data_IF_908985248116
#
_entry.id   IF_908985248116
#
_cell.length_a   1.000
_cell.length_b   1.000
_cell.length_c   1.000
_cell.angle_alpha   90.00
_cell.angle_beta   90.00
_cell.angle_gamma   90.00
#
_symmetry.space_group_name_H-M   'P 1'
#
loop_
_entity.id
_entity.type
_entity.pdbx_description
1 polymer ?
#
# COMPACT_ATOMS: atom_id res chain seq x y z
N UNK A 1 24.41 -5.17 16.42
CA UNK A 1 24.31 -6.49 16.04
C UNK A 1 23.28 -6.87 16.87
N UNK A 2 22.19 -6.37 16.99
CA UNK A 2 20.91 -7.20 17.13
C UNK A 2 20.22 -7.64 16.09
N UNK A 3 20.41 -6.73 15.14
CA UNK A 3 19.28 -6.43 13.61
C UNK A 3 19.98 -7.88 13.20
N UNK A 4 21.24 -7.95 13.07
CA UNK A 4 22.09 -9.31 12.20
C UNK A 4 21.80 -10.74 13.30
N UNK A 5 21.61 -10.29 14.56
CA UNK A 5 21.56 -11.38 15.50
C UNK A 5 20.03 -11.78 15.15
N UNK A 6 19.02 -11.36 14.91
CA UNK A 6 17.73 -11.82 14.50
C UNK A 6 17.17 -11.75 12.88
N UNK A 7 18.31 -11.11 11.91
CA UNK A 7 17.74 -11.65 10.86
C UNK A 7 18.31 -12.32 10.41
N UNK A 8 19.44 -13.03 10.90
CA UNK A 8 20.90 -14.26 10.23
C UNK A 8 20.18 -15.44 10.26
N UNK A 9 18.71 -15.77 11.15
CA UNK A 9 17.94 -17.03 11.32
C UNK A 9 16.77 -17.23 11.14
N UNK A 10 16.75 -17.47 9.75
CA UNK A 10 14.91 -17.79 9.44
C UNK A 10 14.09 -18.26 10.60
N UNK A 11 14.84 -19.24 11.87
CA UNK A 11 14.29 -19.75 12.39
C UNK A 11 14.01 -18.91 13.51
N UNK A 12 14.64 -18.00 14.24
CA UNK A 12 14.44 -17.08 15.04
C UNK A 12 13.72 -16.07 15.01
N UNK A 13 13.32 -15.52 13.58
CA UNK A 13 12.48 -15.04 12.98
C UNK A 13 11.12 -15.37 13.36
N UNK A 14 11.18 -16.38 12.59
CA UNK A 14 9.53 -17.52 12.74
C UNK A 14 8.69 -17.29 13.62
N UNK A 15 10.04 -17.68 14.94
CA UNK A 15 9.81 -17.21 16.17
C UNK A 15 9.29 -16.08 17.14
N UNK A 16 10.10 -15.24 16.19
CA UNK A 16 9.67 -14.04 16.96
C UNK A 16 8.35 -13.49 16.44
N UNK A 17 8.28 -13.54 15.26
CA UNK A 17 7.09 -13.32 14.82
C UNK A 17 5.67 -13.88 15.00
N UNK A 18 6.30 -15.18 15.74
CA UNK A 18 4.90 -16.24 16.56
C UNK A 18 4.52 -15.59 17.55
N UNK A 19 5.57 -14.90 18.63
CA UNK A 19 5.32 -13.78 19.72
C UNK A 19 4.83 -12.47 20.09
N UNK A 20 4.94 -12.27 18.49
CA UNK A 20 4.89 -11.12 18.40
C UNK A 20 3.01 -10.91 18.70
N UNK A 21 2.56 -11.61 18.03
CA UNK A 21 0.60 -11.91 17.78
C UNK A 21 0.48 -12.44 19.43
N UNK A 22 1.08 -13.10 19.86
CA UNK A 22 0.40 -13.65 21.29
C UNK A 22 1.88 -14.03 22.21
N UNK A 23 1.79 -14.17 23.51
CA UNK A 23 2.15 -15.22 24.26
C UNK A 23 2.42 -16.48 24.05
N UNK A 24 2.82 -17.61 23.88
CA UNK A 24 3.12 -18.94 23.65
C UNK A 24 3.90 -19.78 24.64
N UNK A 25 3.63 -20.95 24.65
CA UNK A 25 4.53 -21.84 25.61
C UNK A 25 5.03 -22.31 24.02
N UNK A 26 6.25 -23.43 24.37
CA UNK A 26 6.80 -24.44 23.45
C UNK A 26 6.00 -25.07 22.78
N UNK A 27 4.94 -25.64 23.06
CA UNK A 27 3.68 -26.84 22.33
C UNK A 27 3.02 -25.81 20.98
N UNK A 28 2.68 -24.48 21.88
CA UNK A 28 2.03 -23.75 20.95
C UNK A 28 2.62 -23.24 19.94
N UNK A 29 4.07 -22.67 19.89
CA UNK A 29 5.31 -22.27 18.76
C UNK A 29 5.79 -23.38 17.97
N UNK A 30 5.79 -24.66 18.64
CA UNK A 30 6.37 -25.98 17.77
C UNK A 30 4.66 -26.12 16.53
N UNK A 31 3.55 -25.89 17.16
CA UNK A 31 2.64 -26.49 16.31
C UNK A 31 2.22 -25.47 15.83
N UNK A 32 2.26 -23.80 15.56
CA UNK A 32 2.17 -22.67 15.02
C UNK A 32 3.04 -22.75 14.17
N UNK A 33 4.25 -22.76 14.14
CA UNK A 33 5.89 -22.68 13.46
C UNK A 33 6.17 -23.87 12.86
N UNK A 34 5.66 -25.25 12.91
CA UNK A 34 6.24 -26.55 11.96
C UNK A 34 8.15 -26.46 12.61
N UNK A 35 8.35 -26.35 13.58
CA UNK A 35 9.71 -26.17 13.92
C UNK A 35 9.70 -27.19 14.52
N UNK A 36 11.23 -27.94 14.52
CA UNK A 36 11.68 -29.12 15.24
C UNK A 36 11.32 -28.69 17.06
N UNK A 37 11.18 -29.44 18.33
CA UNK A 37 11.33 -29.12 19.70
C UNK A 37 12.72 -28.53 19.89
N UNK A 38 13.91 -29.20 19.26
CA UNK A 38 15.58 -29.08 19.38
C UNK A 38 15.78 -27.63 18.90
N UNK A 39 14.71 -27.52 17.59
CA UNK A 39 15.21 -26.22 16.73
C UNK A 39 14.82 -24.94 18.05
N UNK A 40 14.03 -25.04 18.25
CA UNK A 40 12.89 -23.74 19.13
C UNK A 40 13.60 -23.99 20.44
N UNK A 41 13.82 -24.89 21.57
CA UNK A 41 14.59 -25.03 22.62
C UNK A 41 15.98 -24.53 22.08
N UNK A 42 16.81 -24.47 21.43
CA UNK A 42 17.95 -24.13 20.82
C UNK A 42 18.19 -22.62 20.48
N UNK A 43 17.35 -22.30 19.85
CA UNK A 43 16.68 -20.65 19.46
C UNK A 43 16.17 -20.06 21.10
N UNK A 44 15.29 -20.43 21.25
CA UNK A 44 14.55 -19.65 22.58
C UNK A 44 15.82 -19.37 23.18
N UNK A 45 16.73 -20.46 24.35
CA UNK A 45 17.74 -19.92 24.71
C UNK A 45 18.37 -19.06 24.86
N UNK A 46 18.86 -18.94 23.25
CA UNK A 46 19.64 -17.86 23.12
C UNK A 46 19.04 -16.37 22.80
N UNK A 47 17.79 -16.43 22.37
CA UNK A 47 16.86 -15.35 22.25
C UNK A 47 16.30 -14.61 23.79
N UNK A 48 16.62 -15.63 24.89
CA UNK A 48 16.49 -15.52 26.03
C UNK A 48 17.63 -14.88 26.90
N UNK A 49 18.97 -15.74 26.31
CA UNK A 49 20.04 -14.66 27.21
C UNK A 49 19.97 -13.60 26.57
N UNK A 50 19.70 -13.54 25.28
CA UNK A 50 19.73 -12.05 24.39
C UNK A 50 18.99 -10.70 25.06
N UNK A 51 17.94 -11.26 26.09
CA UNK A 51 17.06 -10.37 26.40
C UNK A 51 15.91 -10.23 25.10
N UNK A 52 15.68 -10.57 23.99
CA UNK A 52 14.82 -10.56 23.14
C UNK A 52 13.48 -11.43 23.31
N UNK A 53 13.10 -12.09 24.55
CA UNK A 53 12.21 -13.17 25.07
C UNK A 53 12.65 -13.05 26.46
N UNK A 54 11.53 -13.15 27.25
CA UNK A 54 11.37 -13.19 28.56
C UNK A 54 10.39 -14.21 28.94
N UNK A 55 10.45 -15.35 29.72
CA UNK A 55 9.63 -16.41 30.16
C UNK A 55 8.89 -15.77 31.36
N UNK A 56 7.21 -16.22 31.55
CA UNK A 56 6.53 -16.01 32.92
C UNK A 56 5.42 -16.95 32.85
N UNK A 57 5.25 -17.48 34.09
CA UNK A 57 5.28 -18.59 34.33
C UNK A 57 5.66 -20.17 32.64
N UNK A 58 4.48 -20.63 32.62
CA UNK A 58 4.68 -21.55 30.97
C UNK A 58 4.69 -20.93 29.78
N UNK A 59 5.01 -19.44 29.70
CA UNK A 59 4.73 -18.49 28.21
C UNK A 59 6.14 -17.90 28.31
N UNK A 60 6.24 -17.64 27.18
CA UNK A 60 7.10 -17.04 26.37
C UNK A 60 6.86 -15.58 25.75
N UNK A 61 7.23 -14.03 26.41
CA UNK A 61 7.12 -13.33 25.83
C UNK A 61 7.48 -12.63 25.42
N UNK A 62 7.66 -11.86 23.97
CA UNK A 62 8.53 -10.93 23.27
C UNK A 62 8.78 -9.61 24.41
N UNK A 63 9.79 -9.17 24.49
CA UNK A 63 10.44 -7.79 25.28
C UNK A 63 9.58 -6.66 24.51
N UNK A 64 9.14 -5.87 25.29
CA UNK A 64 9.05 -4.47 24.46
C UNK A 64 9.76 -4.09 23.54
N UNK A 65 11.48 -3.75 23.62
CA UNK A 65 12.68 -3.31 22.66
C UNK A 65 12.16 -4.00 21.28
N UNK A 66 12.07 -5.58 21.67
CA UNK A 66 12.14 -6.69 20.15
C UNK A 66 11.44 -6.66 19.84
N UNK A 67 9.62 -6.36 20.48
CA UNK A 67 8.06 -6.15 19.84
C UNK A 67 8.58 -5.07 18.92
N UNK A 68 9.10 -3.71 19.32
CA UNK A 68 9.04 -2.40 18.08
C UNK A 68 10.14 -2.95 17.11
N UNK A 69 11.27 -3.59 16.89
CA UNK A 69 12.14 -4.47 16.25
C UNK A 69 11.45 -5.22 15.49
N UNK A 70 10.74 -6.10 16.02
CA UNK A 70 9.79 -7.32 14.83
C UNK A 70 8.65 -6.92 14.09
N UNK A 71 8.27 -5.24 14.67
CA UNK A 71 6.88 -4.53 14.09
C UNK A 71 7.98 -3.92 12.52
N UNK A 72 8.88 -3.68 12.99
CA UNK A 72 9.70 -2.86 11.54
C UNK A 72 10.26 -4.10 10.64
N UNK A 73 10.37 -5.28 11.10
CA UNK A 73 11.13 -6.46 10.37
C UNK A 73 9.79 -6.97 9.71
N UNK A 74 8.73 -6.78 9.99
CA UNK A 74 7.78 -7.42 9.55
C UNK A 74 7.14 -6.49 8.56
N UNK A 75 7.13 -5.20 8.43
CA UNK A 75 6.63 -3.86 8.24
C UNK A 75 6.98 -4.22 6.74
N UNK A 76 8.89 -4.27 7.03
CA UNK A 76 9.53 -3.89 5.46
C UNK A 76 9.18 -5.64 4.71
N UNK A 77 9.24 -7.14 5.48
CA UNK A 77 8.82 -8.09 4.94
C UNK A 77 7.79 -7.95 4.18
N UNK A 78 6.58 -7.28 4.63
CA UNK A 78 5.58 -7.20 3.55
C UNK A 78 5.50 -6.16 2.36
N UNK A 79 6.47 -4.68 2.79
CA UNK A 79 6.89 -4.33 1.60
C UNK A 79 7.45 -5.09 0.33
N UNK A 80 8.35 -5.73 0.95
CA UNK A 80 9.23 -6.31 0.09
C UNK A 80 8.55 -7.55 -0.67
N UNK A 81 7.31 -7.97 0.11
CA UNK A 81 6.81 -9.01 -0.96
C UNK A 81 5.66 -8.33 -1.83
N UNK A 82 5.06 -6.96 -1.89
CA UNK A 82 4.82 -6.26 -2.47
C UNK A 82 5.23 -5.68 -3.67
N UNK A 83 6.57 -5.70 -3.38
CA UNK A 83 7.09 -5.40 -4.65
C UNK A 83 7.91 -6.70 -4.95
N UNK A 84 7.96 -7.37 -4.80
CA UNK A 84 8.02 -9.06 -5.46
C UNK A 84 6.64 -9.30 -6.13
N UNK A 85 5.81 -8.70 -5.92
CA UNK A 85 4.00 -9.13 -6.36
C UNK A 85 3.93 -8.63 -7.47
N UNK A 86 4.94 -6.81 -7.31
CA UNK A 86 4.31 -6.10 -8.89
C UNK A 86 5.49 -5.69 -9.61
N UNK A 87 6.59 -6.58 -9.17
CA UNK A 87 7.77 -6.14 -9.69
C UNK A 87 8.04 -5.84 -11.19
N UNK A 88 6.96 -6.40 -11.96
CA UNK A 88 7.32 -6.15 -13.71
C UNK A 88 6.74 -4.88 -14.00
N UNK A 89 5.90 -4.43 -12.94
CA UNK A 89 4.81 -3.32 -12.98
C UNK A 89 5.97 -2.04 -12.32
N UNK A 90 6.86 -2.55 -11.59
CA UNK A 90 7.49 -1.17 -10.99
C UNK A 90 8.33 -0.72 -12.03
N UNK A 91 9.24 -2.39 -12.24
CA UNK A 91 10.45 -2.03 -13.24
C UNK A 91 9.93 -1.48 -14.16
N UNK A 92 9.26 -1.45 -14.96
CA UNK A 92 8.54 -1.13 -16.43
C UNK A 92 7.96 0.39 -16.50
N UNK A 93 7.88 1.07 -15.05
CA UNK A 93 7.40 2.17 -15.09
C UNK A 93 7.77 3.21 -14.01
N UNK A 94 7.54 4.61 -14.28
CA UNK A 94 7.84 5.96 -13.37
C UNK A 94 7.25 5.80 -12.05
N UNK A 95 8.20 5.94 -11.15
CA UNK A 95 8.23 5.26 -9.98
C UNK A 95 9.15 6.09 -8.97
N UNK A 96 9.89 7.24 -9.21
CA UNK A 96 11.06 7.84 -8.55
C UNK A 96 9.93 9.23 -8.10
N UNK A 97 8.84 8.97 -8.45
CA UNK A 97 8.01 10.45 -8.10
C UNK A 97 7.26 9.92 -6.44
N UNK A 98 7.25 8.62 -6.33
CA UNK A 98 7.17 7.96 -4.85
C UNK A 98 7.80 8.80 -3.67
N UNK A 99 7.21 9.70 -2.73
CA UNK A 99 8.15 9.72 -1.95
C UNK A 99 8.46 8.95 -1.10
N UNK A 100 9.83 9.30 -0.85
CA UNK A 100 11.00 8.49 -0.10
C UNK A 100 9.94 8.22 1.61
N UNK A 101 9.66 8.86 2.11
CA UNK A 101 8.62 8.64 3.66
C UNK A 101 7.28 7.57 3.04
N UNK A 102 7.22 7.64 1.76
CA UNK A 102 5.91 6.97 1.76
C UNK A 102 5.90 5.27 1.45
N UNK A 103 7.27 5.47 0.60
CA UNK A 103 8.10 3.77 0.61
C UNK A 103 7.91 3.17 1.88
N UNK A 104 8.50 3.84 3.11
CA UNK A 104 8.23 3.01 4.19
C UNK A 104 7.01 2.59 4.42
N UNK A 105 5.88 2.44 3.96
CA UNK A 105 4.24 2.63 4.45
C UNK A 105 3.96 1.64 3.21
N UNK A 106 4.34 1.63 2.05
CA UNK A 106 3.76 0.66 1.13
C UNK A 106 3.30 -0.70 1.40
N UNK A 107 3.71 -1.37 2.67
CA UNK A 107 3.30 -3.02 3.19
C UNK A 107 1.95 -2.44 3.29
N UNK A 108 1.10 -1.11 3.80
CA UNK A 108 -0.33 -1.25 3.89
C UNK A 108 -1.20 -1.64 2.64
N UNK A 109 -0.32 -1.42 1.61
CA UNK A 109 -1.11 -1.91 0.09
C UNK A 109 -0.70 -3.24 -0.27
N UNK A 110 -0.54 -4.45 0.91
CA UNK A 110 0.05 -5.86 0.62
C UNK A 110 -1.99 -6.50 0.14
N UNK A 111 -2.90 -5.90 -0.03
CA UNK A 111 -3.84 -6.29 -0.45
C UNK A 111 -4.63 -5.72 -1.67
N UNK A 112 -3.26 -5.09 -2.37
CA UNK A 112 -3.52 -4.69 -3.73
C UNK A 112 -4.01 -5.45 -4.70
N UNK A 113 -4.20 -5.47 -6.09
CA UNK A 113 -4.30 -6.28 -7.46
C UNK A 113 -4.06 -5.65 -8.19
N UNK A 114 -3.86 -6.28 -9.18
CA UNK A 114 -3.29 -5.70 -10.58
C UNK A 114 -4.40 -5.80 -11.27
N UNK A 115 -5.10 -4.60 -11.82
CA UNK A 115 -5.49 -4.66 -13.10
C UNK A 115 -5.60 -4.27 -14.68
N UNK A 116 -5.38 -5.40 -15.27
CA UNK A 116 -5.03 -5.30 -17.02
C UNK A 116 -6.06 -5.78 -17.52
N UNK A 117 -5.97 -4.45 -19.00
CA UNK A 117 -7.14 -4.68 -19.91
C UNK A 117 -6.55 -5.70 -20.57
N UNK A 118 -7.19 -6.22 -21.75
CA UNK A 118 -7.01 -7.61 -22.25
C UNK A 118 -7.55 -7.72 -23.82
N UNK A 119 -7.60 -8.30 -24.88
CA UNK A 119 -8.59 -8.23 -26.46
C UNK A 119 -9.71 -9.02 -26.12
N UNK A 120 -10.30 -9.73 -24.91
CA UNK A 120 -11.57 -9.50 -24.30
C UNK A 120 -12.62 -8.46 -23.59
N UNK A 121 -11.82 -7.54 -22.72
CA UNK A 121 -11.62 -6.21 -22.14
C UNK A 121 -10.94 -5.13 -22.31
N UNK A 122 -10.88 -4.46 -23.38
CA UNK A 122 -10.09 -3.62 -23.38
C UNK A 122 -10.05 -2.09 -22.73
N UNK A 123 -11.48 -2.26 -22.17
CA UNK A 123 -11.56 -0.80 -21.33
C UNK A 123 -11.37 -1.43 -20.03
N UNK A 124 -11.40 -2.68 -19.43
CA UNK A 124 -11.61 -2.95 -17.89
C UNK A 124 -10.75 -2.27 -16.86
N UNK A 125 -9.70 -0.79 -17.80
CA UNK A 125 -8.91 -0.24 -16.28
C UNK A 125 -9.53 0.70 -15.92
N UNK A 126 -10.50 1.36 -17.45
CA UNK A 126 -11.79 2.20 -17.60
C UNK A 126 -12.62 2.46 -16.54
N UNK A 127 -13.43 0.93 -17.05
CA UNK A 127 -14.52 0.28 -16.27
C UNK A 127 -14.44 0.35 -15.16
N UNK A 128 -13.03 -0.03 -14.07
CA UNK A 128 -12.85 0.10 -13.04
C UNK A 128 -12.81 1.56 -12.17
N UNK A 129 -12.11 2.56 -13.28
CA UNK A 129 -12.03 4.09 -12.66
C UNK A 129 -13.72 4.39 -12.50
N UNK A 130 -14.21 3.94 -13.63
CA UNK A 130 -15.92 4.56 -13.55
C UNK A 130 -16.55 4.19 -12.67
N UNK A 131 -16.81 2.91 -12.45
CA UNK A 131 -17.47 1.98 -11.15
C UNK A 131 -16.87 2.49 -9.91
N UNK A 132 -15.74 2.88 -9.48
CA UNK A 132 -15.39 3.41 -8.55
C UNK A 132 -16.00 4.78 -8.07
N UNK A 133 -15.82 5.50 -9.11
CA UNK A 133 -16.50 7.12 -9.00
C UNK A 133 -18.12 6.88 -8.42
N UNK A 134 -19.03 6.31 -9.80
CA UNK A 134 -20.31 6.16 -9.36
C UNK A 134 -20.74 5.53 -8.02
N UNK A 135 -19.97 5.01 -7.33
CA UNK A 135 -20.37 4.10 -6.18
C UNK A 135 -19.56 5.02 -5.01
N UNK A 136 -18.91 6.37 -5.18
CA UNK A 136 -18.27 6.90 -4.35
C UNK A 136 -19.42 7.95 -3.23
N UNK A 137 -18.74 8.19 -2.29
CA UNK A 137 -19.29 9.04 -1.84
C UNK A 137 -18.87 10.47 -1.36
N UNK A 138 -17.48 10.22 -1.43
CA UNK A 138 -16.23 10.80 -1.21
C UNK A 138 -15.33 10.91 -2.16
N UNK A 139 -13.91 11.62 -3.08
CA UNK A 139 -13.51 11.43 -3.88
C UNK A 139 -12.17 12.37 -3.79
N UNK A 140 -10.91 11.85 -3.77
CA UNK A 140 -9.63 12.75 -3.72
C UNK A 140 -8.88 11.88 -5.05
N UNK A 141 -8.40 13.25 -5.36
CA UNK A 141 -7.50 12.62 -6.73
C UNK A 141 -6.60 13.57 -7.27
N UNK A 142 -5.89 12.51 -8.04
CA UNK A 142 -4.65 13.12 -8.54
C UNK A 142 -4.66 12.93 -10.28
N UNK A 143 -5.26 13.93 -11.08
CA UNK A 143 -5.46 13.63 -12.42
C UNK A 143 -4.86 14.13 -13.34
N UNK A 144 -3.68 13.46 -13.96
CA UNK A 144 -2.37 13.53 -14.67
C UNK A 144 -2.60 14.31 -16.24
N UNK A 145 -3.94 14.18 -17.07
CA UNK A 145 -4.52 14.28 -17.92
C UNK A 145 -6.14 14.78 -17.55
N UNK A 146 -6.65 15.13 -18.25
CA UNK A 146 -8.09 15.64 -18.46
C UNK A 146 -8.89 14.32 -19.47
N UNK A 147 -9.87 13.78 -18.86
CA UNK A 147 -10.60 12.92 -19.52
C UNK A 147 -12.20 13.08 -19.26
N UNK A 148 -12.91 13.28 -20.47
CA UNK A 148 -14.24 13.45 -20.63
C UNK A 148 -14.81 12.99 -19.99
N UNK A 149 -15.05 12.01 -19.88
CA UNK A 149 -16.42 10.90 -19.42
C UNK A 149 -16.15 10.86 -17.94
N UNK A 150 -14.92 10.85 -17.07
CA UNK A 150 -15.01 11.09 -15.98
C UNK A 150 -15.04 12.38 -15.47
N UNK A 151 -15.55 13.17 -15.78
CA UNK A 151 -16.50 14.66 -15.65
C UNK A 151 -17.47 14.43 -15.23
N UNK A 152 -18.63 13.74 -15.88
CA UNK A 152 -19.69 13.22 -15.85
C UNK A 152 -19.99 13.01 -14.30
N UNK A 153 -19.21 11.88 -14.24
CA UNK A 153 -19.20 11.13 -12.07
C UNK A 153 -19.01 11.97 -11.52
N UNK A 154 -17.73 13.24 -11.38
CA UNK A 154 -17.44 14.02 -11.21
C UNK A 154 -18.44 15.04 -10.47
N UNK A 155 -19.12 15.47 -11.54
CA UNK A 155 -20.10 16.85 -11.26
C UNK A 155 -21.46 15.82 -10.98
N UNK A 156 -21.62 14.72 -11.23
CA UNK A 156 -22.65 13.86 -10.31
C UNK A 156 -22.71 14.23 -9.02
N UNK A 157 -21.44 13.38 -8.27
CA UNK A 157 -20.73 13.86 -6.91
C UNK A 157 -20.72 15.03 -6.56
N UNK A 158 -20.37 16.08 -7.11
CA UNK A 158 -20.62 17.39 -6.52
C UNK A 158 -21.58 18.01 -6.42
N UNK A 159 -23.17 17.09 -7.27
CA UNK A 159 -24.57 17.73 -7.46
C UNK A 159 -24.62 17.05 -6.14
N UNK A 160 -24.42 15.89 -6.04
CA UNK A 160 -24.96 15.18 -4.71
C UNK A 160 -24.23 15.60 -3.01
N UNK A 161 -23.70 16.97 -3.01
CA UNK A 161 -22.52 17.16 -2.26
C UNK A 161 -21.58 16.69 -1.50
N UNK A 162 -20.77 15.35 -2.38
CA UNK A 162 -19.80 14.87 -1.51
C UNK A 162 -18.52 15.93 -1.75
N UNK A 163 -17.78 15.66 -0.72
CA UNK A 163 -16.53 16.15 -0.81
C UNK A 163 -15.38 15.81 -1.64
N UNK A 164 -15.21 16.70 -2.34
CA UNK A 164 -13.83 16.18 -3.94
C UNK A 164 -12.89 17.23 -3.82
N UNK A 165 -11.34 16.78 -3.72
CA UNK A 165 -9.99 17.31 -3.52
C UNK A 165 -9.74 16.60 -4.66
N UNK A 166 -9.57 17.73 -5.96
CA UNK A 166 -8.52 17.34 -7.14
C UNK A 166 -7.32 18.44 -7.15
N UNK A 167 -6.31 17.24 -7.68
CA UNK A 167 -4.73 17.66 -7.81
C UNK A 167 -4.58 17.45 -8.99
N UNK A 168 -4.48 18.91 -10.50
CA UNK A 168 -4.24 18.66 -11.15
C UNK A 168 -3.03 19.34 -11.58
N UNK A 169 -2.19 19.21 -12.88
CA UNK A 169 -1.34 19.95 -13.70
C UNK A 169 -1.68 21.54 -14.10
N UNK A 170 -1.40 22.95 -13.97
CA UNK A 170 -1.78 24.24 -14.68
C UNK A 170 -2.19 24.08 -16.10
N UNK A 171 -1.07 23.11 -16.70
CA UNK A 171 -1.63 22.82 -18.08
C UNK A 171 -3.08 22.80 -19.12
N UNK A 172 -3.46 21.55 -17.66
CA UNK A 172 -5.41 21.64 -18.22
C UNK A 172 -6.06 22.27 -16.90
N UNK A 173 -5.62 23.16 -16.09
CA UNK A 173 -6.50 23.93 -15.56
C UNK A 173 -7.66 24.26 -16.15
N UNK A 174 -7.71 25.01 -17.23
CA UNK A 174 -8.94 25.46 -17.89
C UNK A 174 -9.73 24.39 -18.39
N UNK A 175 -9.18 23.09 -18.68
CA UNK A 175 -10.74 22.00 -18.96
C UNK A 175 -10.98 21.62 -17.87
N UNK A 176 -10.54 21.90 -16.62
CA UNK A 176 -11.58 21.64 -15.69
C UNK A 176 -12.28 22.66 -15.15
N UNK A 177 -12.21 24.01 -14.96
CA UNK A 177 -12.57 24.84 -14.83
C UNK A 177 -14.22 24.98 -15.76
N UNK A 178 -13.87 24.46 -17.20
CA UNK A 178 -14.65 24.74 -18.26
C UNK A 178 -15.79 23.68 -18.18
N UNK A 179 -15.91 22.55 -17.43
CA UNK A 179 -16.46 21.96 -17.33
C UNK A 179 -17.29 20.87 -16.37
N UNK A 180 -16.29 21.13 -14.67
CA UNK A 180 -16.69 20.89 -13.59
C UNK A 180 -17.71 21.76 -12.52
N UNK A 181 -18.29 21.76 -12.02
CA UNK A 181 -19.37 22.67 -11.49
C UNK A 181 -18.62 23.43 -9.99
N UNK A 182 -17.60 23.80 -10.51
CA UNK A 182 -16.07 24.18 -9.12
C UNK A 182 -16.42 25.37 -8.43
N UNK A 183 -18.13 25.93 -8.64
CA UNK A 183 -18.32 27.09 -7.26
C UNK A 183 -19.16 26.40 -6.05
N UNK A 184 -19.11 24.97 -5.91
CA UNK A 184 -19.84 24.65 -5.04
C UNK A 184 -18.40 24.45 -3.62
N UNK A 185 -18.99 24.61 -2.70
CA UNK A 185 -18.19 25.16 -1.13
C UNK A 185 -17.75 23.44 -1.11
N UNK A 186 -18.04 22.41 -1.44
CA UNK A 186 -17.54 21.06 -1.17
C UNK A 186 -16.71 20.76 -2.26
N UNK A 187 -15.81 21.29 -2.86
CA UNK A 187 -14.60 20.94 -4.34
C UNK A 187 -13.51 21.76 -3.69
N UNK A 188 -12.78 21.07 -3.66
CA UNK A 188 -11.10 21.53 -3.66
C UNK A 188 -10.02 21.53 -4.65
N UNK A 189 -9.71 22.39 -5.96
CA UNK A 189 -9.59 22.16 -7.04
C UNK A 189 -7.91 23.14 -6.89
N UNK A 190 -6.70 22.18 -6.48
CA UNK A 190 -5.20 22.29 -6.61
C UNK A 190 -4.64 21.97 -7.71
N UNK A 191 -4.24 23.23 -8.49
CA UNK A 191 -3.18 22.86 -9.59
C UNK A 191 -1.63 23.17 -9.36
N UNK A 192 -1.17 22.46 -9.75
CA UNK A 192 0.35 22.27 -10.04
C UNK A 192 1.39 22.64 -10.93
N UNK A 193 2.50 23.19 -10.96
CA UNK A 193 3.31 23.25 -12.08
C UNK A 193 4.16 21.81 -11.88
N UNK A 194 3.33 20.72 -12.00
CA UNK A 194 3.70 19.33 -12.02
C UNK A 194 3.99 18.36 -13.51
N UNK A 195 4.87 18.24 -14.19
CA UNK A 195 4.61 17.34 -15.03
C UNK A 195 4.64 15.72 -14.26
N UNK A 196 2.96 14.75 -14.73
CA UNK A 196 2.18 14.43 -14.07
C UNK A 196 3.13 12.66 -14.15
N UNK A 197 3.55 11.77 -12.74
CA UNK A 197 4.26 10.90 -12.90
C UNK A 197 2.91 8.89 -12.52
N UNK A 198 1.52 9.81 -12.11
CA UNK A 198 0.81 8.67 -12.27
C UNK A 198 -0.69 9.54 -12.08
N UNK A 199 -1.66 8.51 -12.02
CA UNK A 199 -3.07 9.28 -11.88
C UNK A 199 -3.32 8.18 -10.14
N UNK A 200 -4.11 8.93 -9.53
CA UNK A 200 -4.51 8.39 -7.85
C UNK A 200 -5.77 8.51 -8.10
N UNK A 201 -7.17 7.61 -7.34
CA UNK A 201 -8.18 7.52 -7.73
C UNK A 201 -8.62 7.60 -5.93
N UNK A 202 -8.58 8.12 -4.88
CA UNK A 202 -9.18 7.94 -3.73
C UNK A 202 -10.57 7.99 -3.60
N UNK A 203 -11.44 6.63 -3.10
CA UNK A 203 -12.97 7.12 -2.63
C UNK A 203 -12.87 6.02 -1.49
N UNK A 204 -14.17 6.75 -0.66
CA UNK A 204 -14.36 5.91 0.35
C UNK A 204 -14.32 4.15 0.48
N UNK A 205 -13.96 3.80 -0.55
CA UNK A 205 -14.05 2.34 -0.92
C UNK A 205 -13.00 1.65 -1.19
N UNK A 206 -12.37 2.57 -2.01
CA UNK A 206 -10.72 2.09 -2.86
C UNK A 206 -10.29 2.96 -3.06
N UNK A 207 -8.96 2.53 -3.68
CA UNK A 207 -7.76 3.46 -3.82
C UNK A 207 -7.26 2.47 -5.32
N UNK A 208 -7.39 3.52 -6.44
CA UNK A 208 -6.56 2.86 -7.67
C UNK A 208 -5.31 4.06 -7.76
N UNK A 209 -4.53 3.42 -8.75
CA UNK A 209 -3.74 3.84 -8.90
C UNK A 209 -2.84 3.83 -10.25
N UNK A 210 -2.80 4.38 -11.32
CA UNK A 210 -2.39 4.13 -12.18
C UNK A 210 -0.74 4.85 -12.62
N UNK A 211 0.31 4.12 -13.61
CA UNK A 211 1.11 4.63 -14.11
C UNK A 211 1.55 5.21 -15.50
N UNK A 212 2.75 5.58 -15.31
CA UNK A 212 3.24 6.30 -16.78
C UNK A 212 4.62 5.06 -17.06
N UNK A 213 4.54 5.23 -18.00
CA UNK A 213 5.57 4.11 -18.71
C UNK A 213 6.96 5.04 -18.52
N UNK A 214 8.31 4.01 -18.83
CA UNK A 214 9.67 5.41 -19.05
C UNK A 214 9.56 5.79 -20.06
N UNK A 215 8.69 5.87 -21.38
CA UNK A 215 8.23 6.72 -22.71
C UNK A 215 7.34 7.65 -22.08
N UNK A 216 7.18 8.27 -21.12
CA UNK A 216 6.23 9.37 -20.52
C UNK A 216 5.01 9.04 -20.76
N UNK A 217 4.39 8.03 -21.43
CA UNK A 217 2.76 7.69 -21.59
C UNK A 217 2.76 7.27 -20.41
N UNK A 218 1.20 7.10 -20.64
CA UNK A 218 -0.03 6.71 -19.33
C UNK A 218 0.12 5.45 -20.07
N UNK A 219 -0.08 4.41 -18.93
CA UNK A 219 -0.75 3.36 -18.87
C UNK A 219 -1.90 2.87 -19.32
N UNK A 220 -2.34 2.87 -20.12
CA UNK A 220 -4.25 2.72 -20.28
C UNK A 220 -4.26 1.42 -20.06
N UNK A 221 -3.59 0.74 -20.26
CA UNK A 221 -4.08 -0.77 -19.74
C UNK A 221 -3.61 -1.98 -18.65
N UNK A 222 -3.15 -0.80 -17.56
CA UNK A 222 -2.67 -1.34 -16.51
C UNK A 222 -2.82 -0.52 -15.06
#
# INVERSE_FOLDING_TARGET
EEIKYITNSLVRLKILATLYEQPLNMKDINRTTGLSYSSISSNMFGLELGGFIYRSGNLYHISNTTELYVSNILELKDTINLFNKFFNILDAHIVDMIPKKSVAQLYLLGRAILVESNEKDVYRTYNIIQHALNEASSLKCVLPFFYGDFNKYINDLIEEGSHIELIIPKNIKENFEYFLNLENDNVDLTAFNIENAFLLVVTDKVMILGLFKEDGNFDQNR
#
